data_IF_099493687852
#
_entry.id   IF_099493687852
#
_cell.length_a   1.000
_cell.length_b   1.000
_cell.length_c   1.000
_cell.angle_alpha   90.00
_cell.angle_beta   90.00
_cell.angle_gamma   90.00
#
_symmetry.space_group_name_H-M   'P 1'
#
loop_
_entity.id
_entity.type
_entity.pdbx_description
1 polymer ?
#
# COMPACT_ATOMS: atom_id res chain seq x y z
N UNK A 1 10.40 -5.94 -28.70
CA UNK A 1 9.57 -5.12 -27.49
C UNK A 1 10.51 -5.33 -26.35
N UNK A 2 10.67 -4.26 -25.46
CA UNK A 2 11.24 -4.93 -24.26
C UNK A 2 9.96 -5.63 -23.46
N UNK A 3 10.89 -6.53 -22.82
CA UNK A 3 9.55 -6.73 -21.56
C UNK A 3 9.44 -6.19 -20.40
N UNK A 4 8.41 -6.22 -20.12
CA UNK A 4 8.21 -5.72 -18.64
C UNK A 4 8.21 -6.55 -17.40
N UNK A 5 9.38 -6.18 -16.35
CA UNK A 5 9.40 -7.10 -15.30
C UNK A 5 8.29 -6.91 -14.37
N UNK A 6 7.49 -8.27 -14.09
CA UNK A 6 6.07 -7.82 -13.04
C UNK A 6 6.59 -6.67 -11.68
N UNK A 7 8.24 -7.21 -11.16
CA UNK A 7 8.91 -6.21 -10.36
C UNK A 7 8.57 -4.73 -9.84
N UNK A 8 9.20 -4.80 -11.67
CA UNK A 8 9.14 -3.17 -11.98
C UNK A 8 7.51 -2.14 -11.82
N UNK A 9 6.67 -3.01 -12.12
CA UNK A 9 5.61 -2.79 -12.48
C UNK A 9 4.84 -2.56 -10.73
N UNK A 10 5.11 -3.50 -9.76
CA UNK A 10 4.62 -3.66 -8.28
C UNK A 10 5.52 -2.48 -7.62
N UNK A 11 6.79 -2.12 -7.85
CA UNK A 11 7.59 -0.96 -7.16
C UNK A 11 6.67 0.11 -7.93
N UNK A 12 6.53 0.55 -9.60
CA UNK A 12 5.85 1.85 -9.61
C UNK A 12 4.39 2.18 -9.46
N UNK A 13 3.44 1.10 -9.14
CA UNK A 13 2.52 1.43 -8.86
C UNK A 13 2.71 1.51 -7.15
N UNK A 14 2.96 0.83 -6.48
CA UNK A 14 3.46 1.29 -4.75
C UNK A 14 4.55 2.56 -4.48
N UNK A 15 4.74 3.09 -5.62
CA UNK A 15 5.27 4.60 -5.53
C UNK A 15 4.18 5.50 -5.77
N UNK A 16 3.43 5.32 -6.78
CA UNK A 16 2.29 5.81 -7.57
C UNK A 16 1.01 6.20 -5.77
N UNK A 17 1.12 5.22 -5.59
CA UNK A 17 -0.02 4.91 -4.05
C UNK A 17 0.89 5.85 -2.92
N UNK A 18 2.07 5.68 -2.76
CA UNK A 18 2.85 6.42 -1.81
C UNK A 18 2.77 8.23 -1.97
N UNK A 19 2.84 8.79 -2.96
CA UNK A 19 2.24 9.71 -3.53
C UNK A 19 0.84 10.52 -3.02
N UNK A 20 -0.07 9.31 -3.27
CA UNK A 20 -1.93 9.80 -3.21
C UNK A 20 -1.18 9.90 -1.45
N UNK A 21 -0.71 8.81 -0.53
CA UNK A 21 -0.38 9.11 0.72
C UNK A 21 0.25 10.10 1.36
N UNK A 22 1.10 10.29 0.55
CA UNK A 22 1.95 12.27 0.81
C UNK A 22 0.89 13.10 0.84
N UNK A 23 -0.09 13.07 -0.36
CA UNK A 23 -0.82 14.47 -0.58
C UNK A 23 -2.18 14.44 0.55
N UNK A 24 -2.44 13.36 1.17
CA UNK A 24 -3.56 12.86 2.20
C UNK A 24 -3.06 13.44 3.74
N UNK A 25 -1.80 12.35 4.07
CA UNK A 25 -0.79 12.61 5.65
C UNK A 25 0.08 13.26 5.54
N UNK A 26 0.81 13.38 4.29
CA UNK A 26 1.98 14.35 4.67
C UNK A 26 2.97 13.10 5.07
N UNK A 27 2.86 11.28 4.73
CA UNK A 27 3.75 10.40 4.75
C UNK A 27 5.28 10.78 4.47
N UNK A 28 6.39 10.04 4.48
CA UNK A 28 7.46 10.36 3.70
C UNK A 28 7.28 9.29 3.07
N UNK A 29 8.84 9.30 1.87
CA UNK A 29 8.32 9.04 0.63
C UNK A 29 9.10 7.75 1.01
N UNK A 30 8.47 6.67 0.28
CA UNK A 30 9.41 4.74 0.38
C UNK A 30 8.20 4.37 1.37
N UNK A 31 7.54 4.77 1.79
CA UNK A 31 6.18 4.27 2.93
C UNK A 31 6.20 2.80 2.43
N UNK A 32 5.16 2.07 1.30
CA UNK A 32 5.14 1.18 0.97
C UNK A 32 6.36 -0.26 1.20
N UNK A 33 7.74 0.49 1.04
CA UNK A 33 8.84 0.29 0.25
C UNK A 33 9.49 -0.31 1.63
N UNK A 34 9.67 0.84 2.71
CA UNK A 34 9.96 0.33 4.06
C UNK A 34 8.95 -0.66 4.66
N UNK A 35 7.91 -0.42 4.72
CA UNK A 35 6.59 -1.55 5.25
C UNK A 35 7.18 -3.11 4.84
N UNK A 36 7.30 -3.15 3.39
CA UNK A 36 7.38 -4.28 2.63
C UNK A 36 9.04 -4.77 3.21
N UNK A 37 9.78 -4.21 3.43
CA UNK A 37 11.49 -4.50 4.16
C UNK A 37 10.92 -5.16 5.01
N UNK A 38 10.73 -4.26 6.52
CA UNK A 38 10.26 -4.92 7.66
C UNK A 38 9.72 -6.14 7.64
N UNK A 39 8.44 -6.17 6.67
CA UNK A 39 7.89 -7.38 6.83
C UNK A 39 8.62 -8.40 6.58
N UNK A 40 9.42 -8.41 4.93
CA UNK A 40 10.31 -9.56 4.43
C UNK A 40 11.45 -9.79 5.77
N UNK A 41 11.95 -8.89 6.28
CA UNK A 41 13.17 -9.27 7.66
C UNK A 41 12.76 -9.63 8.60
N UNK A 42 10.89 -9.76 9.26
CA UNK A 42 10.42 -10.53 10.31
C UNK A 42 9.72 -11.81 9.51
N UNK A 43 9.14 -11.97 8.17
CA UNK A 43 8.80 -12.94 7.70
C UNK A 43 10.72 -14.24 7.60
N UNK A 44 11.54 -13.82 7.43
CA UNK A 44 12.62 -14.71 7.03
C UNK A 44 13.01 -14.80 8.52
N UNK A 45 12.98 -14.22 9.40
CA UNK A 45 13.53 -14.43 10.86
C UNK A 45 11.99 -15.23 11.78
N UNK A 46 11.19 -15.30 10.92
CA UNK A 46 10.13 -16.28 11.46
C UNK A 46 10.31 -17.86 10.51
N UNK A 47 11.46 -18.04 9.65
CA UNK A 47 11.24 -19.13 8.57
C UNK A 47 9.66 -19.40 7.99
N UNK A 48 9.54 -18.46 7.26
CA UNK A 48 8.82 -18.33 5.95
C UNK A 48 9.88 -18.55 4.11
N UNK A 49 8.69 -19.30 3.71
CA UNK A 49 9.55 -19.67 2.34
C UNK A 49 9.20 -19.11 1.60
N UNK A 50 10.20 -19.00 0.25
CA UNK A 50 10.41 -17.48 -0.11
C UNK A 50 8.98 -17.33 -0.85
N UNK A 51 8.09 -18.33 -1.23
CA UNK A 51 7.07 -18.12 -1.64
C UNK A 51 5.54 -16.79 -1.28
N UNK A 52 5.93 -17.42 0.20
CA UNK A 52 5.57 -16.59 1.05
C UNK A 52 5.62 -15.30 1.44
N UNK A 53 6.88 -15.40 1.31
CA UNK A 53 7.77 -14.36 1.69
C UNK A 53 7.52 -13.35 0.40
N UNK A 54 7.51 -13.34 -0.72
CA UNK A 54 7.16 -12.32 -2.19
C UNK A 54 5.46 -11.98 -1.69
N UNK A 55 5.05 -12.78 -1.45
CA UNK A 55 2.95 -12.70 -1.10
C UNK A 55 3.09 -11.51 -0.19
N UNK A 56 4.08 -11.77 0.59
CA UNK A 56 4.24 -10.38 1.91
C UNK A 56 4.33 -9.41 1.62
N UNK A 57 5.58 -9.09 0.97
CA UNK A 57 6.50 -8.40 -0.17
C UNK A 57 5.29 -7.47 -1.30
N UNK A 58 4.56 -8.13 -1.72
CA UNK A 58 3.44 -7.88 -2.81
C UNK A 58 2.40 -6.87 -2.04
N UNK A 59 1.82 -7.59 -0.72
CA UNK A 59 0.82 -7.29 -0.06
C UNK A 59 1.26 -6.05 0.54
N UNK A 60 2.50 -6.23 0.94
CA UNK A 60 2.89 -4.89 1.87
C UNK A 60 3.22 -3.11 1.12
N UNK A 61 3.45 -3.71 0.08
CA UNK A 61 3.87 -2.76 -1.34
C UNK A 61 2.40 -1.86 -1.14
N UNK A 62 1.70 -3.10 -2.16
CA UNK A 62 -0.28 -2.44 -2.23
C UNK A 62 -1.16 -2.42 -1.75
N UNK A 63 -0.27 -2.32 -0.12
CA UNK A 63 -1.45 -2.44 0.94
C UNK A 63 -2.57 -0.98 1.20
N UNK A 64 -1.49 0.13 0.64
CA UNK A 64 -2.97 1.56 0.55
C UNK A 64 -3.25 1.52 -0.44
N UNK A 65 -4.07 0.03 -1.54
CA UNK A 65 -4.11 0.47 -2.63
C UNK A 65 -5.65 1.30 -2.90
N UNK A 66 -6.41 1.41 -1.75
CA UNK A 66 -7.94 2.13 -2.01
C UNK A 66 -7.62 3.69 -1.62
N UNK A 67 -6.42 3.82 -1.11
CA UNK A 67 -6.28 5.35 -0.58
C UNK A 67 -7.27 6.37 -1.74
N UNK A 68 -6.42 6.12 -2.43
CA UNK A 68 -7.67 7.24 -4.13
C UNK A 68 -9.03 7.13 -4.17
N UNK A 69 -9.53 5.91 -3.61
CA UNK A 69 -10.93 5.76 -3.37
C UNK A 69 -11.24 6.25 -2.16
N UNK A 70 -10.50 6.15 -1.68
CA UNK A 70 -10.86 6.55 0.34
C UNK A 70 -11.05 8.18 -0.10
N UNK A 71 -10.35 9.13 -0.17
CA UNK A 71 -9.89 10.14 -1.19
C UNK A 71 -11.58 10.41 -1.91
N UNK A 72 -11.36 9.89 -2.68
CA UNK A 72 -12.95 10.58 -3.49
C UNK A 72 -14.26 10.03 -3.00
N UNK A 73 -14.42 8.81 -2.01
CA UNK A 73 -15.65 8.54 -1.82
C UNK A 73 -15.92 9.31 -0.27
N UNK A 74 -14.88 8.99 0.80
CA UNK A 74 -14.99 9.15 2.44
C UNK A 74 -14.77 10.68 2.76
N UNK A 75 -13.73 11.06 2.37
CA UNK A 75 -12.83 12.49 2.69
C UNK A 75 -13.84 13.32 2.26
N UNK A 76 -14.46 13.34 0.77
CA UNK A 76 -14.61 14.33 -0.14
C UNK A 76 -15.94 15.05 0.63
N UNK A 77 -15.61 15.88 1.09
CA UNK A 77 -16.93 16.50 1.40
C UNK A 77 -17.21 16.85 2.74
N UNK A 78 -16.33 16.06 3.93
CA UNK A 78 -15.70 16.24 5.41
C UNK A 78 -15.56 17.33 5.82
N UNK A 79 -16.15 18.21 6.48
CA UNK A 79 -16.03 19.14 6.84
C UNK A 79 -15.10 19.40 8.12
N UNK A 80 -14.89 18.31 8.77
CA UNK A 80 -14.28 17.74 10.03
C UNK A 80 -13.28 17.22 9.74
N UNK A 81 -11.79 17.71 9.69
CA UNK A 81 -10.56 16.37 9.81
C UNK A 81 -10.30 15.49 11.04
N UNK A 82 -10.63 15.66 12.26
CA UNK A 82 -10.82 15.12 13.48
C UNK A 82 -11.91 13.92 13.14
N UNK A 83 -12.67 13.45 12.31
CA UNK A 83 -13.62 12.36 12.19
C UNK A 83 -13.33 11.21 10.87
N UNK A 84 -12.17 11.99 10.47
CA UNK A 84 -11.22 10.62 9.77
C UNK A 84 -11.19 9.45 10.20
N UNK A 85 -11.74 8.70 9.36
CA UNK A 85 -11.57 7.06 10.00
C UNK A 85 -10.42 6.64 8.81
N UNK A 86 -9.64 6.56 8.93
CA UNK A 86 -8.22 5.78 8.07
C UNK A 86 -8.67 4.78 8.22
N UNK A 87 -9.10 3.88 9.29
CA UNK A 87 -9.38 2.43 8.81
C UNK A 87 -10.25 1.94 7.68
N UNK A 88 -10.84 3.03 7.40
CA UNK A 88 -11.87 2.71 6.42
C UNK A 88 -10.96 2.04 4.66
N UNK A 89 -10.01 3.16 4.47
CA UNK A 89 -9.34 2.45 3.37
C UNK A 89 -8.93 1.12 3.35
N UNK A 90 -8.60 0.58 4.50
CA UNK A 90 -7.86 -1.21 4.65
C UNK A 90 -9.24 -1.48 4.16
N UNK A 91 -10.58 -1.57 5.11
CA UNK A 91 -11.45 -2.33 4.48
C UNK A 91 -11.98 -1.94 2.99
N UNK A 92 -11.49 -0.85 2.20
CA UNK A 92 -11.97 -0.55 0.76
C UNK A 92 -11.06 -1.48 0.03
N UNK A 93 -9.23 -1.41 0.60
CA UNK A 93 -8.54 -1.97 -0.22
C UNK A 93 -8.44 -3.70 -0.07
N UNK A 94 -8.92 -4.63 1.09
CA UNK A 94 -9.89 -5.88 0.88
C UNK A 94 -10.69 -5.79 0.19
N UNK A 95 -11.54 -4.84 -0.53
CA UNK A 95 -12.39 -5.13 -1.34
C UNK A 95 -11.79 -5.23 -2.81
N UNK A 96 -10.36 -4.30 -3.27
CA UNK A 96 -10.06 -4.27 -4.29
C UNK A 96 -9.19 -5.58 -4.87
N UNK A 97 -9.10 -6.95 -3.98
CA UNK A 97 -8.65 -7.95 -4.39
C UNK A 97 -9.30 -9.28 -4.10
N UNK A 98 -10.16 -8.99 -3.84
CA UNK A 98 -11.56 -9.82 -3.86
C UNK A 98 -12.47 -10.67 -5.24
#
# INVERSE_FOLDING_TARGET
MKEICFNDVLFACSQALDYVEYELLGATNHHSKRVAWMGMELGNALGMCDKDLIDLVACALLHDNALAEYIATELRGMDNPEMMDIGIHCKLGERNIA
#
